data_IF_315073498034
#
_entry.id   IF_315073498034
#
_cell.length_a   1.000
_cell.length_b   1.000
_cell.length_c   1.000
_cell.angle_alpha   90.00
_cell.angle_beta   90.00
_cell.angle_gamma   90.00
#
_symmetry.space_group_name_H-M   'P 1'
#
loop_
_entity.id
_entity.type
_entity.pdbx_description
1 polymer ?
#
# COMPACT_ATOMS: atom_id res chain seq x y z
N UNK A 1 19.26 -19.72 -30.93
CA UNK A 1 19.85 -19.13 -29.80
C UNK A 1 18.74 -18.08 -28.58
N UNK A 2 18.42 -19.04 -27.38
CA UNK A 2 17.62 -17.89 -26.80
C UNK A 2 18.56 -17.65 -25.34
N UNK A 3 18.45 -16.06 -24.88
CA UNK A 3 18.52 -15.71 -24.27
C UNK A 3 17.78 -16.05 -23.18
N UNK A 4 18.13 -16.25 -21.51
CA UNK A 4 17.81 -16.49 -20.66
C UNK A 4 17.19 -15.02 -19.56
N UNK A 5 16.07 -14.43 -19.70
CA UNK A 5 16.32 -13.40 -18.56
C UNK A 5 15.80 -13.64 -17.66
N UNK A 6 16.94 -13.69 -16.23
CA UNK A 6 16.64 -14.02 -14.98
C UNK A 6 16.89 -12.31 -14.28
N UNK A 7 16.10 -11.49 -14.51
CA UNK A 7 15.88 -10.50 -13.85
C UNK A 7 14.79 -10.64 -12.82
N UNK A 8 15.43 -9.99 -11.50
CA UNK A 8 13.60 -10.22 -10.73
C UNK A 8 13.66 -8.84 -10.44
N UNK A 9 12.23 -8.59 -9.38
CA UNK A 9 12.31 -7.47 -8.78
C UNK A 9 11.47 -8.06 -7.51
N UNK A 10 12.20 -6.91 -6.18
CA UNK A 10 11.74 -6.63 -4.98
C UNK A 10 10.44 -5.62 -4.51
N UNK A 11 9.57 -5.86 -4.40
CA UNK A 11 8.81 -4.99 -3.64
C UNK A 11 8.57 -4.37 -2.35
N UNK A 12 8.46 -3.70 -2.34
CA UNK A 12 8.57 -3.18 -0.55
C UNK A 12 7.92 -1.86 -0.42
N UNK A 13 7.18 -1.81 1.25
CA UNK A 13 6.29 -0.85 1.39
C UNK A 13 6.90 -0.06 2.49
N UNK A 14 6.88 1.47 2.40
CA UNK A 14 6.91 2.50 3.18
C UNK A 14 6.15 3.35 3.42
N UNK A 15 5.90 3.72 4.87
CA UNK A 15 5.56 5.01 4.95
C UNK A 15 5.69 6.11 4.73
N UNK A 16 4.82 7.26 3.80
CA UNK A 16 5.20 8.38 3.56
C UNK A 16 4.30 9.21 3.90
N UNK A 17 3.18 9.36 4.51
CA UNK A 17 2.63 10.23 5.90
C UNK A 17 1.81 9.92 6.66
N UNK A 18 1.84 10.28 8.14
CA UNK A 18 0.61 9.82 8.83
C UNK A 18 -0.71 10.40 8.80
N UNK A 19 -1.66 9.92 8.80
CA UNK A 19 -3.01 10.75 9.04
C UNK A 19 -3.05 11.17 10.10
N UNK A 20 -4.62 12.21 10.19
CA UNK A 20 -4.76 12.61 11.65
C UNK A 20 -6.62 13.00 11.10
N UNK A 21 -7.08 12.79 12.62
CA UNK A 21 -8.09 13.03 12.57
C UNK A 21 -8.13 14.48 12.58
N UNK A 22 -8.99 15.49 12.63
CA UNK A 22 -8.48 16.83 12.94
C UNK A 22 -9.33 17.80 12.00
N UNK A 23 -9.74 19.20 13.17
CA UNK A 23 -10.79 20.00 12.28
C UNK A 23 -9.90 20.94 11.62
N UNK A 24 -10.69 21.68 10.19
CA UNK A 24 -11.84 21.45 9.73
C UNK A 24 -11.96 20.25 8.99
N UNK A 25 -11.01 19.14 8.94
CA UNK A 25 -10.73 18.64 8.19
C UNK A 25 -10.18 17.01 8.44
N UNK A 26 -10.30 15.77 8.60
CA UNK A 26 -9.09 14.62 8.69
C UNK A 26 -8.07 14.80 7.05
N UNK A 27 -7.40 14.40 7.09
CA UNK A 27 -6.12 14.40 6.58
C UNK A 27 -5.52 12.33 6.29
N UNK A 28 -5.57 11.93 5.34
CA UNK A 28 -5.69 10.85 5.07
C UNK A 28 -3.69 10.33 5.29
N UNK A 29 -3.51 8.97 5.77
CA UNK A 29 -2.06 8.86 5.67
C UNK A 29 -2.00 7.82 4.33
N UNK A 30 -0.51 8.04 4.18
CA UNK A 30 -0.37 7.04 2.60
C UNK A 30 1.14 5.93 2.54
N UNK A 31 0.96 4.93 2.34
CA UNK A 31 1.76 4.18 2.03
C UNK A 31 2.38 4.66 0.77
N UNK A 32 3.75 4.26 0.18
CA UNK A 32 4.59 3.58 -1.30
C UNK A 32 4.62 2.16 -1.13
N UNK A 33 3.91 1.60 -2.42
CA UNK A 33 4.63 0.78 -2.75
C UNK A 33 5.61 0.71 -3.84
N UNK A 34 6.68 0.53 -3.65
CA UNK A 34 8.14 0.40 -4.64
C UNK A 34 8.35 -0.87 -5.28
N UNK A 35 8.57 -0.99 -6.71
CA UNK A 35 9.29 -2.42 -7.53
C UNK A 35 10.84 -1.74 -7.55
N UNK A 36 11.41 -2.38 -7.20
CA UNK A 36 13.11 -2.67 -7.34
C UNK A 36 13.39 -2.18 -8.97
N UNK A 37 12.67 -3.16 -9.70
CA UNK A 37 13.40 -3.03 -11.09
C UNK A 37 11.32 -3.24 -12.01
N UNK A 38 10.95 -2.32 -13.20
CA UNK A 38 9.93 -2.19 -13.36
C UNK A 38 9.53 -3.98 -14.00
N UNK A 39 7.98 -4.51 -14.20
CA UNK A 39 7.52 -5.62 -14.93
C UNK A 39 7.62 -5.06 -16.24
N UNK A 40 7.44 -5.68 -16.98
CA UNK A 40 7.05 -5.79 -18.79
C UNK A 40 5.59 -6.20 -18.88
N UNK A 41 4.86 -6.50 -17.29
CA UNK A 41 3.27 -7.19 -17.79
C UNK A 41 2.56 -6.79 -16.53
N UNK A 42 1.67 -5.81 -16.56
CA UNK A 42 0.59 -6.03 -15.52
C UNK A 42 0.88 -6.67 -14.25
N UNK A 43 1.41 -5.97 -12.90
CA UNK A 43 1.09 -6.74 -12.04
C UNK A 43 0.72 -6.67 -10.70
N UNK A 44 0.06 -7.64 -10.38
CA UNK A 44 -0.81 -6.67 -9.01
C UNK A 44 -0.02 -7.40 -7.57
N UNK A 45 -0.11 -6.26 -6.67
CA UNK A 45 0.71 -6.23 -5.26
C UNK A 45 -0.31 -6.50 -4.43
N UNK A 46 -0.59 -7.32 -3.74
CA UNK A 46 -1.43 -7.20 -2.46
C UNK A 46 -0.69 -7.20 -0.89
N UNK A 47 -2.01 -6.39 0.07
CA UNK A 47 -1.31 -6.41 1.02
C UNK A 47 -2.11 -6.67 1.90
N UNK A 48 -2.00 -6.38 3.36
CA UNK A 48 -3.09 -6.24 4.57
C UNK A 48 -2.65 -5.33 5.25
N UNK A 49 -3.37 -4.46 6.07
CA UNK A 49 -3.67 -3.59 6.96
C UNK A 49 -3.90 -4.11 8.70
N UNK A 50 -3.20 -3.92 9.13
CA UNK A 50 -2.97 -4.28 11.03
C UNK A 50 -2.67 -2.83 11.53
N UNK A 51 -3.00 -3.05 12.82
CA UNK A 51 -2.83 -2.27 14.22
C UNK A 51 -3.52 -2.11 15.19
N UNK A 52 -3.55 -0.54 15.59
CA UNK A 52 -4.98 -0.40 16.01
C UNK A 52 -6.01 0.31 16.16
N UNK A 53 -5.89 1.36 14.59
CA UNK A 53 -7.04 1.63 14.03
C UNK A 53 -7.44 0.24 13.37
N UNK A 54 -9.09 0.71 13.23
CA UNK A 54 -10.20 -0.19 12.59
C UNK A 54 -10.51 -0.12 11.46
N UNK A 55 -10.75 -0.36 10.40
CA UNK A 55 -11.05 -0.37 9.23
C UNK A 55 -12.54 0.22 8.90
N UNK A 56 -13.30 1.03 8.65
CA UNK A 56 -14.74 1.15 8.53
C UNK A 56 -15.17 1.76 9.88
N UNK A 57 -14.30 2.06 10.90
CA UNK A 57 -14.57 2.68 12.09
C UNK A 57 -13.47 3.70 11.83
N UNK A 58 -12.27 3.92 12.06
CA UNK A 58 -11.26 4.73 12.33
C UNK A 58 -10.73 5.41 10.23
N UNK A 59 -10.76 4.72 9.24
CA UNK A 59 -10.60 5.44 8.54
C UNK A 59 -11.53 4.27 7.36
N UNK A 60 -11.74 4.86 6.23
CA UNK A 60 -12.79 4.45 4.85
C UNK A 60 -11.74 2.92 4.74
N UNK A 61 -12.74 1.88 4.29
CA UNK A 61 -12.55 0.76 3.60
C UNK A 61 -11.83 0.89 1.91
N UNK A 62 -10.78 -0.17 1.96
CA UNK A 62 -10.01 0.29 0.74
C UNK A 62 -9.65 -1.24 0.15
N UNK A 63 -9.69 -1.20 -1.23
CA UNK A 63 -8.88 -2.13 -2.01
C UNK A 63 -7.71 -2.55 -0.93
N UNK A 64 -7.26 -3.84 -0.81
CA UNK A 64 -6.04 -4.57 -0.71
C UNK A 64 -5.06 -5.24 -1.24
N UNK A 65 -5.48 -4.55 -2.88
CA UNK A 65 -4.75 -4.79 -3.96
C UNK A 65 -4.60 -3.64 -4.83
N UNK A 66 -3.03 -3.49 -5.52
CA UNK A 66 -2.66 -2.36 -5.78
C UNK A 66 -2.14 -2.86 -7.50
N UNK A 67 -2.39 -2.23 -8.40
CA UNK A 67 -1.91 -3.01 -10.23
C UNK A 67 -0.78 -2.11 -10.47
N UNK A 68 -0.26 -2.91 -10.65
CA UNK A 68 1.29 -1.50 -11.61
C UNK A 68 1.37 -2.51 -12.74
N UNK A 69 0.89 -1.16 -13.92
CA UNK A 69 0.71 -1.50 -14.91
C UNK A 69 2.62 -1.65 -15.45
N UNK A 70 2.85 -2.33 -16.92
CA UNK A 70 4.09 -2.51 -17.43
C UNK A 70 4.58 -1.38 -17.61
N UNK A 71 5.93 -1.56 -16.76
CA UNK A 71 6.74 -0.06 -16.83
C UNK A 71 6.64 0.60 -15.80
N UNK A 72 5.62 0.55 -14.83
CA UNK A 72 5.71 1.03 -13.39
C UNK A 72 6.65 0.61 -12.15
N UNK A 73 7.07 1.26 -11.73
CA UNK A 73 7.58 1.42 -10.52
C UNK A 73 7.02 1.67 -9.32
N UNK A 74 6.03 2.47 -9.17
CA UNK A 74 5.94 3.11 -7.72
C UNK A 74 3.85 3.03 -7.98
N UNK A 75 3.59 2.89 -6.85
CA UNK A 75 2.15 2.92 -6.34
C UNK A 75 1.75 3.82 -4.75
N UNK A 76 0.92 4.56 -4.95
CA UNK A 76 0.81 5.01 -3.38
C UNK A 76 -0.74 4.35 -3.15
N UNK A 77 -0.72 3.55 -2.21
CA UNK A 77 -1.59 3.45 -0.76
C UNK A 77 -2.11 4.72 -0.27
N UNK A 78 -3.78 5.38 -0.29
CA UNK A 78 -4.07 6.22 0.43
C UNK A 78 -4.73 5.57 1.37
N UNK A 79 -4.85 5.93 2.66
CA UNK A 79 -5.86 5.51 3.96
C UNK A 79 -6.69 6.73 4.33
N UNK A 80 -8.06 6.88 3.83
CA UNK A 80 -9.01 7.74 4.06
C UNK A 80 -9.49 7.67 5.94
N UNK A 81 -9.15 8.52 6.59
CA UNK A 81 -8.99 9.04 7.89
C UNK A 81 -10.31 9.18 8.17
N UNK A 82 -11.34 8.87 8.83
CA UNK A 82 -12.48 9.44 9.42
C UNK A 82 -12.24 10.49 10.33
N UNK A 83 -13.37 11.12 9.87
CA UNK A 83 -13.52 12.27 11.27
C UNK A 83 -14.72 12.12 11.95
N UNK A 84 -14.46 11.75 13.00
CA UNK A 84 -15.81 11.70 13.87
C UNK A 84 -15.80 12.28 15.40
N UNK A 85 -16.76 12.27 16.14
CA UNK A 85 -16.69 12.55 17.48
C UNK A 85 -16.48 11.72 18.70
N UNK A 86 -15.98 10.74 18.81
CA UNK A 86 -15.18 10.39 19.46
C UNK A 86 -13.92 10.40 20.26
N UNK A 87 -13.74 10.99 21.68
CA UNK A 87 -12.61 10.93 21.42
C UNK A 87 -11.63 9.64 21.69
N UNK A 88 -10.27 9.59 21.18
CA UNK A 88 -9.63 8.29 21.06
C UNK A 88 -8.33 8.59 20.94
N UNK A 89 -7.46 7.10 21.63
CA UNK A 89 -6.00 7.66 21.79
C UNK A 89 -5.22 8.15 20.16
N UNK A 90 -4.00 8.12 20.21
CA UNK A 90 -3.24 7.45 18.83
C UNK A 90 -3.04 5.98 18.48
N UNK A 91 -3.61 5.97 17.32
CA UNK A 91 -3.81 4.74 16.44
C UNK A 91 -2.71 4.52 15.55
N UNK A 92 -2.76 3.10 15.02
CA UNK A 92 -1.82 2.91 14.50
C UNK A 92 -2.36 1.91 13.28
N UNK A 93 -1.64 2.27 11.71
CA UNK A 93 -2.02 1.00 10.53
C UNK A 93 -0.82 1.24 10.18
N UNK A 94 -0.34 -0.41 9.72
CA UNK A 94 0.81 -1.05 9.72
C UNK A 94 0.54 -1.75 8.43
N UNK A 95 0.75 -1.51 7.04
CA UNK A 95 0.90 -2.42 5.52
C UNK A 95 1.90 -3.17 5.58
N UNK A 96 1.16 -4.56 5.47
CA UNK A 96 2.26 -5.47 5.42
C UNK A 96 2.28 -6.07 3.72
N UNK A 97 3.31 -6.43 2.61
CA UNK A 97 2.56 -6.85 1.78
C UNK A 97 2.78 -8.46 1.98
N UNK A 98 1.49 -9.38 0.75
CA UNK A 98 1.27 -10.33 1.45
C UNK A 98 1.23 -11.47 0.33
N UNK A 99 1.80 -10.58 -1.47
CA UNK A 99 2.16 -11.23 -2.82
C UNK A 99 1.96 -10.38 -3.70
N UNK A 100 2.54 -11.15 -4.90
CA UNK A 100 2.37 -10.82 -6.22
C UNK A 100 1.45 -11.83 -7.20
N UNK A 101 1.14 -11.03 -8.49
CA UNK A 101 0.35 -12.20 -9.27
C UNK A 101 1.73 -12.46 -10.17
N UNK A 102 2.99 -11.75 -9.92
CA UNK A 102 3.91 -12.42 -10.98
C UNK A 102 5.23 -13.17 -10.09
N UNK A 103 5.65 -13.96 -10.62
CA UNK A 103 6.57 -14.95 -9.55
C UNK A 103 8.03 -14.28 -9.91
N UNK A 104 7.91 -13.64 -10.23
CA UNK A 104 9.68 -12.49 -10.83
C UNK A 104 9.59 -11.72 -9.79
N UNK A 105 8.21 -11.42 -9.23
CA UNK A 105 8.28 -10.26 -8.12
C UNK A 105 8.07 -10.57 -7.03
N UNK A 106 9.12 -10.48 -5.37
CA UNK A 106 8.87 -11.00 -4.14
C UNK A 106 8.79 -9.62 -3.45
N UNK A 107 8.02 -10.19 -2.47
CA UNK A 107 7.77 -9.23 -1.35
C UNK A 107 8.69 -9.51 -0.15
#
# INVERSE_FOLDING_TARGET
TTIKDNDVSVASVALVSNGSEGSPAATSGTFKITLSNASSTSTDVSFSLTGTATEGDDYTAISHTVTFAAGETEKIITIPVLNDAIIEGTETVIATLTGTTNPKITV
#
